data_IF_429039205846
#
_entry.id   IF_429039205846
#
_cell.length_a   1.000
_cell.length_b   1.000
_cell.length_c   1.000
_cell.angle_alpha   90.00
_cell.angle_beta   90.00
_cell.angle_gamma   90.00
#
_symmetry.space_group_name_H-M   'P 1'
#
loop_
_entity.id
_entity.type
_entity.pdbx_description
1 polymer ?
#
# COMPACT_ATOMS: atom_id res chain seq x y z
N UNK A 1 -22.38 22.44 -0.20
CA UNK A 1 -21.70 21.35 -0.75
C UNK A 1 -21.07 20.66 0.71
N UNK A 2 -21.48 19.26 0.82
CA UNK A 2 -21.08 19.23 2.08
C UNK A 2 -20.40 17.95 1.38
N UNK A 3 -18.71 17.95 1.79
CA UNK A 3 -18.12 16.81 1.63
C UNK A 3 -18.06 16.67 2.67
N UNK A 4 -18.33 15.24 3.56
CA UNK A 4 -17.90 14.27 4.60
C UNK A 4 -16.55 13.39 4.27
N UNK A 5 -15.86 14.34 4.55
CA UNK A 5 -14.51 13.38 4.85
C UNK A 5 -14.20 12.40 6.18
N UNK A 6 -14.98 11.02 5.85
CA UNK A 6 -14.26 10.30 7.17
C UNK A 6 -13.90 8.76 6.94
N UNK A 7 -12.75 9.73 6.63
CA UNK A 7 -11.78 8.22 6.79
C UNK A 7 -11.36 8.28 8.26
N UNK A 8 -12.35 7.42 9.26
CA UNK A 8 -11.52 6.95 10.76
C UNK A 8 -10.80 5.66 10.56
N UNK A 9 -9.06 6.23 10.38
CA UNK A 9 -8.52 5.09 10.54
C UNK A 9 -7.79 5.15 12.56
N UNK A 10 -8.68 3.63 12.69
CA UNK A 10 -8.32 3.08 14.12
C UNK A 10 -6.84 2.55 14.19
N UNK A 11 -6.04 2.81 14.83
CA UNK A 11 -4.84 2.35 15.46
C UNK A 11 -4.89 1.33 16.53
N UNK A 12 -4.54 0.01 16.52
CA UNK A 12 -4.04 -0.45 17.57
C UNK A 12 -2.43 -1.29 17.13
N UNK A 13 -1.33 -0.88 17.98
CA UNK A 13 -0.06 -1.35 17.70
C UNK A 13 0.75 -1.43 16.29
N UNK A 14 2.08 -0.71 15.96
CA UNK A 14 2.91 -0.36 15.35
C UNK A 14 2.36 -0.15 13.99
N UNK A 15 2.03 1.07 13.39
CA UNK A 15 1.96 2.04 12.22
C UNK A 15 2.14 1.15 10.63
N UNK A 16 1.41 1.29 10.25
CA UNK A 16 1.39 1.57 8.45
C UNK A 16 0.71 2.52 8.18
N UNK A 17 1.03 3.49 7.58
CA UNK A 17 1.05 4.46 6.64
C UNK A 17 0.30 4.70 5.34
N UNK A 18 -1.01 4.46 5.14
CA UNK A 18 -1.78 5.38 4.05
C UNK A 18 -1.24 6.49 3.01
N UNK A 19 -1.11 6.22 1.79
CA UNK A 19 -1.22 7.65 1.51
C UNK A 19 -1.67 7.80 0.23
N UNK A 20 -3.24 8.02 -0.13
CA UNK A 20 -4.10 8.48 -1.33
C UNK A 20 -3.63 10.17 -1.11
N UNK A 21 -3.07 10.35 -2.27
CA UNK A 21 -2.72 11.96 -2.55
C UNK A 21 -3.22 12.27 -4.28
N UNK A 22 -4.24 12.64 -4.07
CA UNK A 22 -4.69 13.63 -4.52
C UNK A 22 -5.26 15.14 -3.68
N UNK A 23 -4.90 16.18 -4.82
CA UNK A 23 -5.13 17.32 -4.50
C UNK A 23 -5.39 18.39 -2.93
N UNK A 24 -3.77 18.54 -2.30
CA UNK A 24 -3.91 19.88 -1.96
C UNK A 24 -2.33 20.45 -1.66
N UNK A 25 -2.13 21.16 -2.38
CA UNK A 25 -0.79 22.05 -2.75
C UNK A 25 -1.16 22.94 -1.58
N UNK A 26 -0.30 23.44 -1.00
CA UNK A 26 -0.15 24.23 0.10
C UNK A 26 -0.92 24.21 1.71
N UNK A 27 -0.31 24.62 2.56
CA UNK A 27 -0.11 24.33 4.17
C UNK A 27 0.28 23.29 5.09
N UNK A 28 0.99 23.19 6.14
CA UNK A 28 0.77 22.50 6.94
C UNK A 28 1.20 20.65 6.78
N UNK A 29 2.54 20.38 6.81
CA UNK A 29 2.93 18.71 6.68
C UNK A 29 3.26 18.60 8.11
N UNK A 30 1.56 17.56 9.03
CA UNK A 30 1.74 17.55 9.90
C UNK A 30 1.66 15.59 10.28
N UNK A 31 2.61 15.54 9.94
CA UNK A 31 3.04 13.83 10.09
C UNK A 31 3.10 13.69 11.41
N UNK A 32 1.89 12.92 12.33
CA UNK A 32 2.03 12.71 13.38
C UNK A 32 2.84 11.25 13.76
N UNK A 33 4.09 11.29 13.83
CA UNK A 33 4.98 10.65 13.84
C UNK A 33 5.06 10.45 15.67
N UNK A 34 4.12 9.04 16.22
CA UNK A 34 4.79 8.40 17.08
C UNK A 34 6.27 8.06 17.17
N UNK A 35 6.90 8.63 18.07
CA UNK A 35 8.43 8.75 18.03
C UNK A 35 8.90 7.19 18.58
N UNK A 36 8.81 5.97 18.05
CA UNK A 36 10.01 4.69 18.00
C UNK A 36 10.18 4.18 16.77
N UNK A 37 11.32 4.59 16.36
CA UNK A 37 12.41 4.07 15.53
C UNK A 37 12.28 5.22 13.80
N UNK A 38 13.59 5.21 13.82
CA UNK A 38 13.92 6.11 12.83
C UNK A 38 14.00 5.68 11.22
N UNK A 39 12.72 4.79 11.01
CA UNK A 39 11.99 4.31 9.83
C UNK A 39 10.36 4.24 9.23
N UNK A 40 10.68 4.95 8.16
CA UNK A 40 9.42 5.36 7.38
C UNK A 40 9.19 4.11 6.31
N UNK A 41 8.06 3.62 6.96
CA UNK A 41 7.60 2.47 5.42
C UNK A 41 6.50 3.58 4.43
N UNK A 42 6.15 3.63 3.34
CA UNK A 42 5.29 4.52 2.44
C UNK A 42 5.00 3.08 1.40
N UNK A 43 3.61 3.27 1.62
CA UNK A 43 2.94 2.07 0.32
C UNK A 43 2.30 3.20 -0.42
N UNK A 44 2.55 3.01 -1.47
CA UNK A 44 2.57 3.52 -3.17
C UNK A 44 1.48 3.00 -4.53
N UNK A 45 0.34 3.39 -4.56
CA UNK A 45 -0.74 3.15 -5.30
C UNK A 45 0.32 3.59 -6.54
N UNK A 46 0.46 2.96 -7.52
CA UNK A 46 0.76 3.59 -8.76
C UNK A 46 -0.51 3.75 -10.13
N UNK A 47 -1.50 3.58 -9.76
CA UNK A 47 -3.05 3.71 -10.38
C UNK A 47 -2.51 5.29 -11.59
N UNK A 48 -2.14 6.11 -10.84
CA UNK A 48 -1.79 7.31 -11.37
C UNK A 48 -0.26 7.64 -11.75
N UNK A 49 0.67 7.34 -11.40
CA UNK A 49 2.10 7.66 -11.29
C UNK A 49 2.88 7.28 -12.67
N UNK A 50 1.94 6.94 -13.91
CA UNK A 50 2.83 6.68 -15.05
C UNK A 50 2.38 8.06 -16.24
N UNK A 51 1.09 8.49 -15.67
CA UNK A 51 0.89 10.05 -15.92
C UNK A 51 1.49 11.50 -15.93
N UNK A 52 1.75 12.38 -16.59
CA UNK A 52 1.69 13.70 -15.76
C UNK A 52 0.67 14.44 -15.10
N UNK A 53 1.29 15.21 -14.41
CA UNK A 53 2.20 15.65 -13.51
C UNK A 53 2.73 14.56 -12.71
N UNK A 54 1.72 13.86 -11.89
CA UNK A 54 2.08 12.62 -11.45
C UNK A 54 3.57 11.86 -11.20
N UNK A 55 3.69 11.46 -12.52
CA UNK A 55 5.23 10.75 -13.12
C UNK A 55 6.25 11.45 -12.24
N UNK A 56 6.31 12.84 -12.81
CA UNK A 56 7.50 13.48 -12.48
C UNK A 56 7.38 13.93 -10.65
N UNK A 57 6.59 14.20 -10.05
CA UNK A 57 6.17 14.22 -8.84
C UNK A 57 6.83 13.01 -8.43
N UNK A 58 6.24 12.13 -8.04
CA UNK A 58 6.35 10.41 -7.62
C UNK A 58 7.89 10.78 -7.77
N UNK A 59 8.94 10.46 -8.87
CA UNK A 59 10.18 10.52 -9.12
C UNK A 59 10.83 11.55 -7.94
N UNK A 60 10.59 12.90 -7.77
CA UNK A 60 11.28 13.68 -7.64
C UNK A 60 10.86 13.42 -6.14
N UNK A 61 9.71 12.96 -5.61
CA UNK A 61 9.65 12.51 -4.03
C UNK A 61 10.61 11.25 -4.07
N UNK A 62 10.89 10.26 -4.29
CA UNK A 62 11.43 9.43 -4.07
C UNK A 62 13.04 9.79 -4.65
N UNK A 63 13.42 10.85 -5.51
CA UNK A 63 14.71 10.92 -5.17
C UNK A 63 14.77 11.50 -4.22
N UNK A 64 14.46 12.36 -3.88
CA UNK A 64 14.56 13.09 -2.19
C UNK A 64 14.76 12.50 -0.82
N UNK A 65 14.07 11.41 -1.39
CA UNK A 65 14.09 10.15 0.25
C UNK A 65 14.72 9.01 -0.09
N UNK A 66 15.63 8.76 -1.56
CA UNK A 66 16.63 8.13 -1.80
C UNK A 66 17.69 7.67 -0.74
N UNK A 67 18.21 9.13 0.17
CA UNK A 67 18.88 8.68 1.05
C UNK A 67 18.21 8.79 2.66
N UNK A 68 18.72 8.74 3.52
CA UNK A 68 18.48 9.00 4.79
C UNK A 68 18.35 9.97 5.26
N UNK A 69 17.59 10.73 5.69
CA UNK A 69 17.04 11.98 6.69
C UNK A 69 18.66 11.71 7.61
N UNK A 70 19.35 12.85 7.61
CA UNK A 70 20.64 12.33 8.76
C UNK A 70 20.47 14.34 9.07
N UNK A 71 20.14 14.64 10.52
CA UNK A 71 20.07 15.85 11.07
C UNK A 71 20.93 15.61 12.06
N UNK A 72 22.12 15.33 12.55
CA UNK A 72 22.29 15.04 13.92
C UNK A 72 22.77 16.02 14.92
N UNK A 73 22.87 17.52 14.27
CA UNK A 73 22.24 18.14 15.36
C UNK A 73 21.13 18.56 16.15
N UNK A 74 20.02 17.81 15.24
CA UNK A 74 17.97 17.69 15.77
C UNK A 74 18.50 16.77 16.37
N UNK A 75 18.93 15.62 16.69
CA UNK A 75 18.41 13.99 16.68
C UNK A 75 18.08 13.42 15.74
N UNK A 76 17.96 13.68 14.55
CA UNK A 76 16.77 13.22 13.78
C UNK A 76 17.94 12.48 12.78
N UNK A 77 17.40 11.14 13.01
CA UNK A 77 17.92 9.86 11.97
C UNK A 77 16.80 10.05 11.39
N UNK A 78 16.21 9.37 9.80
CA UNK A 78 15.10 8.79 9.31
C UNK A 78 15.23 8.09 7.94
N UNK A 79 15.19 6.72 7.85
CA UNK A 79 14.87 6.06 6.78
C UNK A 79 13.32 6.11 5.94
N UNK A 80 13.05 6.44 4.74
CA UNK A 80 12.46 6.31 4.15
C UNK A 80 12.41 5.40 3.16
N UNK A 81 11.24 4.60 3.08
CA UNK A 81 11.46 3.04 1.97
C UNK A 81 10.12 2.93 1.51
N UNK A 82 10.16 2.78 -0.12
CA UNK A 82 8.23 3.08 -0.37
C UNK A 82 8.37 1.64 -0.66
N UNK A 83 6.67 1.37 -1.11
CA UNK A 83 6.68 0.33 -1.58
C UNK A 83 5.43 0.21 -2.42
N UNK A 84 5.43 -0.33 -3.34
CA UNK A 84 4.54 0.27 -4.90
C UNK A 84 3.86 -1.15 -5.11
N UNK A 85 2.36 -0.88 -5.39
CA UNK A 85 1.42 -1.93 -5.74
C UNK A 85 1.06 -1.51 -6.82
N UNK A 86 0.78 -1.80 -8.27
CA UNK A 86 -0.02 -1.86 -9.43
C UNK A 86 -1.45 -1.52 -9.10
N UNK A 87 -2.10 -0.81 -9.71
CA UNK A 87 -3.48 -0.50 -9.69
C UNK A 87 -3.97 0.65 -8.24
N UNK A 88 -3.74 -0.42 -7.22
CA UNK A 88 -3.92 0.10 -5.91
C UNK A 88 -4.18 -1.27 -4.91
N UNK A 89 -4.11 -0.93 -4.03
CA UNK A 89 -3.82 -1.57 -2.59
C UNK A 89 -4.87 -3.25 -2.61
N UNK A 90 -5.60 -2.99 -3.54
CA UNK A 90 -6.35 -4.18 -3.53
C UNK A 90 -5.83 -5.17 -4.73
N UNK A 91 -4.79 -4.85 -5.12
CA UNK A 91 -3.77 -5.96 -5.76
C UNK A 91 -3.07 -7.59 -4.84
N UNK A 92 -2.74 -6.89 -3.76
CA UNK A 92 -2.81 -7.25 -2.90
C UNK A 92 -3.53 -8.29 -2.01
N UNK A 93 -4.93 -7.61 -1.76
CA UNK A 93 -6.06 -8.31 -1.16
C UNK A 93 -6.52 -8.88 -2.33
N UNK A 94 -6.00 -9.28 -3.39
CA UNK A 94 -6.60 -10.25 -4.64
C UNK A 94 -5.91 -11.39 -4.35
N UNK A 95 -4.21 -11.52 -3.63
CA UNK A 95 -3.61 -12.05 -3.69
C UNK A 95 -3.38 -12.97 -1.97
N UNK A 96 -4.57 -12.87 -1.20
CA UNK A 96 -5.25 -13.30 -0.37
C UNK A 96 -5.95 -14.84 -1.00
N UNK A 97 -6.40 -15.03 -2.04
CA UNK A 97 -7.05 -15.44 -2.32
C UNK A 97 -6.85 -16.51 -3.77
N UNK A 98 -5.93 -15.52 -4.33
CA UNK A 98 -5.08 -16.58 -5.37
C UNK A 98 -3.93 -16.30 -6.14
N UNK A 99 -2.71 -16.00 -7.05
CA UNK A 99 -1.81 -15.84 -7.72
C UNK A 99 -2.53 -15.87 -9.02
N UNK A 100 -2.45 -14.07 -9.36
CA UNK A 100 -2.62 -13.86 -10.69
C UNK A 100 -1.92 -13.04 -11.07
N UNK A 101 -1.64 -13.48 -12.60
CA UNK A 101 -0.45 -12.30 -13.98
C UNK A 101 -1.67 -11.89 -14.35
N UNK A 102 -2.73 -11.63 -14.16
CA UNK A 102 -3.47 -11.08 -15.56
C UNK A 102 -3.71 -9.37 -15.59
N UNK A 103 -3.26 -9.29 -16.58
CA UNK A 103 -3.35 -7.76 -16.71
C UNK A 103 -4.61 -7.19 -16.41
N UNK A 104 -4.90 -5.76 -15.62
CA UNK A 104 -5.67 -5.09 -15.12
C UNK A 104 -5.63 -3.90 -16.10
N UNK A 105 -7.24 -3.13 -16.55
CA UNK A 105 -7.05 -1.97 -17.29
C UNK A 105 -7.24 -0.50 -16.19
N UNK A 106 -7.74 -0.82 -15.07
CA UNK A 106 -8.12 -0.03 -14.16
C UNK A 106 -8.55 -1.05 -12.58
N UNK A 107 -8.43 -0.20 -11.68
CA UNK A 107 -8.59 -0.36 -10.41
C UNK A 107 -10.47 -1.06 -10.03
N UNK A 108 -11.61 -0.85 -11.19
CA UNK A 108 -12.75 -1.23 -10.67
C UNK A 108 -12.42 -2.88 -11.48
N UNK A 109 -11.57 -3.16 -12.59
CA UNK A 109 -11.47 -4.37 -13.06
C UNK A 109 -10.89 -5.29 -11.86
N UNK A 110 -9.99 -4.87 -11.46
CA UNK A 110 -8.83 -5.53 -10.16
C UNK A 110 -10.04 -5.98 -9.04
N UNK A 111 -11.30 -4.90 -8.56
CA UNK A 111 -12.20 -5.12 -7.36
C UNK A 111 -13.58 -6.04 -8.21
N UNK A 112 -13.80 -5.82 -9.54
CA UNK A 112 -14.60 -6.96 -10.00
C UNK A 112 -14.07 -8.14 -10.28
N UNK A 113 -12.45 -8.41 -10.33
CA UNK A 113 -12.25 -9.93 -10.43
C UNK A 113 -12.22 -10.10 -8.49
N UNK A 114 -11.97 -9.68 -7.60
CA UNK A 114 -11.63 -9.39 -6.11
C UNK A 114 -12.88 -10.16 -5.44
N UNK A 115 -13.83 -9.73 -6.52
CA UNK A 115 -15.41 -9.98 -5.53
C UNK A 115 -15.84 -11.53 -6.16
N UNK A 116 -15.22 -11.95 -7.22
CA UNK A 116 -15.56 -13.83 -7.23
C UNK A 116 -15.02 -14.57 -6.57
N UNK A 117 -14.18 -14.03 -5.41
CA UNK A 117 -13.62 -14.80 -4.15
C UNK A 117 -14.30 -14.36 -2.68
N UNK A 118 -14.31 -12.67 -2.82
CA UNK A 118 -14.50 -12.10 -1.50
C UNK A 118 -15.50 -10.80 -1.51
N UNK A 119 -16.74 -10.73 -1.10
CA UNK A 119 -17.58 -9.38 -1.26
C UNK A 119 -16.33 -8.11 -0.55
N UNK A 120 -15.94 -7.36 -1.70
CA UNK A 120 -14.96 -6.28 -0.93
C UNK A 120 -15.51 -4.98 -1.97
N UNK A 121 -15.86 -4.15 -0.86
CA UNK A 121 -16.15 -2.51 -1.20
C UNK A 121 -15.40 -1.36 -1.12
N UNK A 122 -15.26 -0.63 -2.14
CA UNK A 122 -14.53 0.45 -1.06
C UNK A 122 -15.10 1.58 -0.58
N UNK A 123 -16.21 1.33 0.73
CA UNK A 123 -16.93 2.05 1.21
C UNK A 123 -16.60 2.43 3.23
N UNK A 124 -16.67 3.52 3.41
CA UNK A 124 -16.56 3.63 5.01
C UNK A 124 -17.53 2.28 5.51
N UNK A 125 -18.63 2.05 5.39
CA UNK A 125 -19.30 1.07 5.85
C UNK A 125 -18.98 -0.35 6.28
N UNK A 126 -18.32 -0.89 4.79
CA UNK A 126 -17.86 -2.06 4.81
C UNK A 126 -16.40 -2.03 5.89
N UNK A 127 -15.56 -1.04 5.69
CA UNK A 127 -14.55 -0.99 6.38
C UNK A 127 -14.93 -0.81 8.36
N UNK A 128 -15.65 0.02 8.11
CA UNK A 128 -16.58 -0.30 9.92
C UNK A 128 -17.12 -1.68 10.29
N UNK A 129 -17.53 -2.18 9.35
CA UNK A 129 -18.53 -3.98 9.14
C UNK A 129 -17.31 -4.87 9.60
N UNK A 130 -16.40 -4.95 8.84
CA UNK A 130 -15.34 -5.58 8.43
C UNK A 130 -14.57 -6.06 9.80
N UNK A 131 -14.31 -5.16 10.57
CA UNK A 131 -13.65 -5.60 11.84
C UNK A 131 -11.97 -5.77 11.40
N UNK A 132 -11.68 -4.93 10.92
CA UNK A 132 -10.67 -5.34 10.32
C UNK A 132 -10.13 -5.69 8.95
N UNK A 133 -9.35 -5.40 7.35
CA UNK A 133 -9.39 -6.10 6.08
C UNK A 133 -8.41 -6.98 6.41
N UNK A 134 -7.66 -7.79 7.60
CA UNK A 134 -6.89 -8.90 7.09
C UNK A 134 -7.46 -9.62 7.98
N UNK A 135 -8.19 -9.75 8.95
CA UNK A 135 -9.24 -10.80 9.79
C UNK A 135 -10.60 -11.25 8.92
N UNK A 136 -10.73 -10.10 8.02
CA UNK A 136 -12.07 -9.85 7.04
C UNK A 136 -11.58 -11.11 6.22
N UNK A 137 -10.48 -10.79 5.46
CA UNK A 137 -10.38 -12.08 4.51
C UNK A 137 -10.11 -12.83 4.64
N UNK A 138 -9.30 -13.61 6.02
CA UNK A 138 -8.87 -14.97 6.51
C UNK A 138 -9.98 -15.53 6.93
N UNK A 139 -11.28 -14.76 7.33
CA UNK A 139 -12.10 -15.42 7.77
C UNK A 139 -13.38 -16.05 6.37
N UNK A 140 -12.92 -15.42 5.43
CA UNK A 140 -13.51 -15.72 3.78
C UNK A 140 -12.74 -16.94 3.31
N UNK A 141 -11.90 -17.26 3.75
CA UNK A 141 -11.24 -18.07 2.85
C UNK A 141 -9.41 -18.13 2.36
N UNK A 142 -9.31 -16.41 2.82
CA UNK A 142 -8.12 -15.99 2.22
C UNK A 142 -6.93 -16.38 3.11
N UNK A 143 -5.89 -16.10 2.71
CA UNK A 143 -4.53 -16.18 3.65
C UNK A 143 -2.84 -15.28 3.49
N UNK A 144 -3.09 -14.57 4.49
CA UNK A 144 -2.05 -13.80 4.29
C UNK A 144 -0.62 -14.42 3.89
N UNK A 145 -0.44 -15.52 4.57
CA UNK A 145 0.83 -16.00 4.30
C UNK A 145 0.58 -16.85 2.24
N UNK A 146 -0.20 -16.74 2.11
CA UNK A 146 -0.43 -17.01 0.34
C UNK A 146 -0.49 -15.37 -0.20
N UNK A 147 -0.79 -14.46 0.73
CA UNK A 147 -0.77 -13.10 0.10
C UNK A 147 0.58 -12.53 -0.41
N UNK A 148 1.37 -12.84 1.36
CA UNK A 148 3.08 -12.82 0.95
C UNK A 148 3.60 -13.05 -0.12
N UNK A 149 4.01 -14.58 -0.35
CA UNK A 149 4.02 -15.46 -0.97
C UNK A 149 4.00 -15.01 -2.91
N UNK A 150 2.59 -14.63 -2.97
CA UNK A 150 1.98 -14.16 -4.31
C UNK A 150 2.17 -12.94 -4.38
N UNK A 151 2.70 -12.22 -4.03
CA UNK A 151 2.84 -10.67 -4.13
C UNK A 151 4.57 -10.52 -4.52
N UNK A 152 5.33 -11.82 -3.28
CA UNK A 152 6.60 -11.81 -3.80
C UNK A 152 7.16 -12.36 -5.42
N UNK A 153 6.65 -14.02 -5.69
CA UNK A 153 5.90 -14.21 -7.23
C UNK A 153 5.71 -13.09 -8.02
N UNK A 154 4.72 -12.66 -7.69
CA UNK A 154 4.69 -11.43 -9.08
C UNK A 154 5.64 -10.38 -8.86
N UNK A 155 6.54 -9.52 -8.08
CA UNK A 155 7.77 -9.02 -8.34
C UNK A 155 8.78 -10.00 -8.26
N UNK A 156 8.95 -10.97 -9.03
CA UNK A 156 9.96 -11.87 -9.22
C UNK A 156 9.84 -11.97 -10.96
N UNK A 157 8.42 -12.25 -11.02
CA UNK A 157 8.01 -12.43 -12.35
C UNK A 157 8.04 -10.87 -12.80
N UNK A 158 8.14 -9.71 -12.48
CA UNK A 158 8.20 -8.41 -12.57
C UNK A 158 9.49 -7.97 -13.34
N UNK A 159 10.48 -8.76 -12.47
CA UNK A 159 11.83 -8.14 -12.54
C UNK A 159 12.02 -9.10 -14.25
N UNK A 160 11.98 -10.42 -13.75
CA UNK A 160 12.20 -11.51 -14.97
C UNK A 160 11.58 -11.63 -16.50
N UNK A 161 10.84 -10.80 -16.54
CA UNK A 161 9.88 -10.63 -17.83
C UNK A 161 9.79 -8.78 -18.28
N UNK A 162 10.52 -8.36 -17.45
CA UNK A 162 10.20 -6.85 -17.75
C UNK A 162 8.63 -6.29 -17.69
N UNK A 163 7.49 -7.37 -17.19
CA UNK A 163 6.54 -6.35 -16.75
C UNK A 163 6.07 -5.37 -15.76
N UNK A 164 5.63 -4.50 -16.47
CA UNK A 164 4.99 -3.09 -15.62
C UNK A 164 3.86 -3.07 -15.01
N UNK A 165 3.06 -4.14 -15.09
CA UNK A 165 1.33 -4.29 -14.49
C UNK A 165 1.11 -5.68 -13.36
N UNK A 166 0.45 -5.72 -12.82
CA UNK A 166 -0.13 -6.97 -11.88
C UNK A 166 1.03 -7.16 -10.76
N UNK A 167 1.83 -6.38 -9.75
CA UNK A 167 2.74 -6.77 -8.95
C UNK A 167 2.19 -5.92 -7.49
N UNK A 168 2.56 -6.46 -6.49
CA UNK A 168 2.67 -6.06 -5.37
C UNK A 168 3.72 -5.87 -4.59
N UNK A 169 4.59 -4.99 -4.06
CA UNK A 169 5.59 -5.11 -3.08
C UNK A 169 5.39 -5.29 -1.41
N UNK A 170 4.38 -5.25 -1.48
CA UNK A 170 3.32 -5.25 0.07
C UNK A 170 4.03 -6.39 0.74
N UNK A 171 4.74 -7.56 0.22
CA UNK A 171 5.31 -8.98 0.35
C UNK A 171 6.05 -8.51 1.38
N UNK A 172 7.62 -7.86 0.78
CA UNK A 172 8.18 -6.74 1.10
C UNK A 172 8.03 -6.44 2.54
N UNK A 173 6.97 -5.53 2.35
CA UNK A 173 6.97 -4.52 3.63
C UNK A 173 6.64 -5.75 4.47
N UNK A 174 5.15 -6.70 4.49
CA UNK A 174 4.96 -7.28 5.50
C UNK A 174 6.46 -8.09 5.96
N UNK A 175 7.83 -8.70 5.39
CA UNK A 175 8.62 -8.90 5.75
C UNK A 175 9.42 -8.18 6.24
N UNK A 176 9.71 -6.63 6.07
CA UNK A 176 10.35 -5.79 6.47
C UNK A 176 9.50 -5.40 7.90
N UNK A 177 8.45 -5.55 7.93
CA UNK A 177 7.74 -4.91 9.88
C UNK A 177 7.96 -6.47 10.04
N UNK A 178 8.90 -7.31 10.19
CA UNK A 178 9.30 -8.64 11.26
C UNK A 178 7.73 -9.85 10.91
N UNK A 179 7.19 -9.75 9.29
CA UNK A 179 6.16 -10.60 9.05
C UNK A 179 6.39 -11.66 10.26
N UNK A 180 5.25 -12.00 11.06
CA UNK A 180 5.17 -13.11 11.60
C UNK A 180 5.57 -13.96 11.82
N UNK A 181 6.75 -14.84 12.20
CA UNK A 181 7.10 -15.92 12.45
C UNK A 181 6.61 -16.23 13.73
N UNK A 182 5.47 -17.36 13.41
CA UNK A 182 5.23 -18.12 14.42
C UNK A 182 6.22 -19.22 14.85
#
# INVERSE_FOLDING_TARGET
MNIETTTKCTFVGHKIYFCEARNVLSSLLTFRIAFMGTHIFCIIDMDNKNKEPERTRYKRLRAKFAKPINKPKKGIYCKVEFFETHLCTEMFFRYYFGYTSRSYGNQESLIKDLNKYVEYEKTIDFFSKSKGLHSYFERNGGSLKKAIANAEKSMKEKEKNDRDYTYSELGQLMKALGGFTK
#
